data_IF_865217498926
#
_entry.id   IF_865217498926
#
_cell.length_a   1.000
_cell.length_b   1.000
_cell.length_c   1.000
_cell.angle_alpha   90.00
_cell.angle_beta   90.00
_cell.angle_gamma   90.00
#
_symmetry.space_group_name_H-M   'P 1'
#
loop_
_entity.id
_entity.type
_entity.pdbx_description
1 polymer ?
#
# COMPACT_ATOMS: atom_id res chain seq x y z
N UNK A 1 35.25 2.82 -10.95
CA UNK A 1 34.30 1.96 -10.41
C UNK A 1 34.57 2.15 -9.04
N UNK A 2 33.65 2.96 -8.21
CA UNK A 2 33.88 2.78 -6.70
C UNK A 2 33.22 1.47 -6.24
N UNK A 3 34.45 0.67 -5.68
CA UNK A 3 33.75 -0.71 -4.87
C UNK A 3 34.00 -0.60 -3.53
N UNK A 4 32.95 -1.46 -2.96
CA UNK A 4 33.14 -1.41 -1.51
C UNK A 4 33.76 -2.62 -1.06
N UNK A 5 34.33 -3.17 -0.72
CA UNK A 5 35.44 -4.40 0.73
C UNK A 5 34.78 -4.70 1.47
N UNK A 6 34.54 -6.03 1.64
CA UNK A 6 34.12 -6.52 2.83
C UNK A 6 34.42 -7.42 3.28
N UNK A 7 34.46 -8.09 4.70
CA UNK A 7 34.89 -9.61 5.18
C UNK A 7 33.90 -10.77 5.49
N UNK A 8 33.45 -11.20 5.14
CA UNK A 8 32.40 -12.23 5.09
C UNK A 8 32.80 -13.69 4.99
N UNK A 9 32.27 -14.28 6.42
CA UNK A 9 32.21 -15.65 7.06
C UNK A 9 31.38 -16.75 7.10
N UNK A 10 30.76 -17.57 5.72
CA UNK A 10 29.76 -18.36 5.35
C UNK A 10 29.37 -19.64 6.18
N UNK A 11 28.26 -19.71 6.98
CA UNK A 11 27.93 -21.01 7.48
C UNK A 11 26.77 -21.45 6.92
N UNK A 12 26.80 -22.77 6.69
CA UNK A 12 25.96 -23.69 6.27
C UNK A 12 26.13 -24.71 6.99
N UNK A 13 24.60 -25.05 7.91
CA UNK A 13 24.27 -25.46 8.55
C UNK A 13 25.21 -25.53 10.11
N UNK A 14 26.14 -26.50 10.26
CA UNK A 14 27.20 -26.77 11.06
C UNK A 14 28.74 -26.52 10.34
N UNK A 15 28.95 -25.99 9.30
CA UNK A 15 30.48 -25.86 8.43
C UNK A 15 30.31 -24.25 8.68
N UNK A 16 31.44 -23.89 9.10
CA UNK A 16 31.67 -22.12 9.18
C UNK A 16 32.86 -22.47 8.12
N UNK A 17 32.98 -21.25 7.16
CA UNK A 17 33.94 -21.00 6.32
C UNK A 17 35.33 -20.31 7.16
N UNK A 18 36.49 -19.85 6.36
CA UNK A 18 37.23 -19.40 6.45
C UNK A 18 36.42 -17.85 6.47
N UNK A 19 37.31 -16.49 6.47
CA UNK A 19 37.06 -15.01 6.43
C UNK A 19 37.98 -14.99 5.51
N UNK A 20 36.70 -14.63 4.14
CA UNK A 20 37.08 -14.08 2.42
C UNK A 20 36.39 -12.59 2.67
N UNK A 21 37.58 -12.58 1.64
CA UNK A 21 37.48 -10.97 1.47
C UNK A 21 35.95 -10.88 -0.24
N UNK A 22 35.35 -9.85 0.10
CA UNK A 22 34.45 -9.83 -1.15
C UNK A 22 34.02 -8.44 -1.59
N UNK A 23 33.97 -8.18 -2.87
CA UNK A 23 33.85 -6.70 -3.44
C UNK A 23 32.48 -6.48 -4.00
N UNK A 24 31.49 -5.57 -3.79
CA UNK A 24 30.53 -5.20 -4.29
C UNK A 24 30.33 -3.55 -4.99
N UNK A 25 30.34 -3.62 -6.04
CA UNK A 25 30.05 -2.28 -6.75
C UNK A 25 29.27 -1.10 -6.23
N UNK A 26 29.60 0.10 -5.88
CA UNK A 26 28.63 0.98 -5.70
C UNK A 26 27.51 1.25 -6.56
N UNK A 27 27.49 1.30 -7.76
CA UNK A 27 26.81 1.51 -8.64
C UNK A 27 25.87 0.86 -8.80
N UNK A 28 24.58 0.40 -9.48
CA UNK A 28 23.43 -0.14 -10.31
C UNK A 28 23.83 0.07 -11.62
N UNK A 29 23.98 -1.29 -12.22
CA UNK A 29 24.43 -1.57 -13.56
C UNK A 29 22.97 -1.57 -14.12
N UNK A 30 21.52 -1.93 -14.10
CA UNK A 30 20.43 -2.47 -14.16
C UNK A 30 18.94 -1.52 -13.61
N UNK A 31 18.39 -0.80 -13.96
CA UNK A 31 17.33 0.22 -13.66
C UNK A 31 16.24 -0.96 -13.06
N UNK A 32 16.03 -2.19 -13.36
CA UNK A 32 15.12 -3.04 -12.51
C UNK A 32 15.58 -3.74 -11.65
N UNK A 33 14.99 -3.22 -10.20
CA UNK A 33 15.52 -3.93 -8.92
C UNK A 33 15.34 -4.96 -8.96
N UNK A 34 14.36 -5.90 -9.43
CA UNK A 34 14.47 -7.46 -9.10
C UNK A 34 15.78 -8.10 -10.08
N UNK A 35 16.39 -7.96 -11.51
CA UNK A 35 17.37 -8.16 -11.51
C UNK A 35 18.69 -7.84 -10.84
N UNK A 36 18.75 -6.50 -10.94
CA UNK A 36 20.07 -6.21 -9.97
C UNK A 36 20.30 -6.61 -8.95
N UNK A 37 19.30 -7.12 -7.77
CA UNK A 37 19.07 -7.51 -6.81
C UNK A 37 19.94 -8.79 -6.90
N UNK A 38 19.33 -10.04 -8.11
CA UNK A 38 19.75 -11.18 -8.65
C UNK A 38 21.11 -11.40 -8.84
N UNK A 39 21.76 -10.48 -9.36
CA UNK A 39 22.89 -10.17 -9.99
C UNK A 39 24.16 -10.02 -8.91
N UNK A 40 23.38 -9.05 -7.95
CA UNK A 40 24.35 -8.77 -6.64
C UNK A 40 24.80 -10.19 -5.94
N UNK A 41 23.09 -10.72 -5.99
CA UNK A 41 23.61 -12.02 -4.91
C UNK A 41 24.23 -13.47 -5.81
N UNK A 42 24.02 -13.18 -6.88
CA UNK A 42 24.65 -14.26 -7.85
C UNK A 42 26.78 -14.00 -7.62
N UNK A 43 26.93 -12.60 -7.90
CA UNK A 43 28.19 -12.54 -8.24
C UNK A 43 28.72 -12.44 -6.70
N UNK A 44 27.92 -11.97 -5.56
CA UNK A 44 28.43 -12.46 -3.95
C UNK A 44 28.88 -13.75 -3.99
N UNK A 45 27.60 -14.60 -4.50
CA UNK A 45 28.24 -16.07 -3.83
C UNK A 45 29.54 -16.55 -5.36
N UNK A 46 29.08 -16.17 -6.07
CA UNK A 46 30.79 -16.61 -7.05
C UNK A 46 31.91 -16.02 -6.03
N UNK A 47 31.82 -14.85 -5.65
CA UNK A 47 32.81 -14.84 -4.98
C UNK A 47 33.76 -15.57 -3.55
N UNK A 48 32.37 -15.94 -3.04
CA UNK A 48 32.68 -17.07 -1.90
C UNK A 48 32.79 -18.62 -2.21
N UNK A 49 32.49 -18.49 -3.64
CA UNK A 49 32.74 -20.18 -3.87
C UNK A 49 31.41 -20.72 -3.52
N UNK A 50 30.43 -20.04 -3.66
CA UNK A 50 29.22 -20.89 -3.15
C UNK A 50 28.13 -20.92 -4.00
N UNK A 51 27.47 -22.02 -4.68
CA UNK A 51 26.57 -21.91 -5.75
C UNK A 51 25.04 -21.23 -5.50
N UNK A 52 24.82 -20.13 -5.97
CA UNK A 52 23.59 -19.58 -6.42
C UNK A 52 22.63 -20.75 -6.79
N UNK A 53 22.01 -20.39 -5.61
CA UNK A 53 20.23 -21.51 -5.75
C UNK A 53 19.26 -20.63 -5.61
N UNK A 54 18.10 -20.54 -6.51
CA UNK A 54 16.46 -20.37 -5.98
C UNK A 54 16.31 -20.85 -4.82
N UNK A 55 16.93 -22.17 -4.43
CA UNK A 55 15.63 -22.61 -3.22
C UNK A 55 16.75 -22.63 -1.66
N UNK A 56 17.73 -21.53 -1.82
CA UNK A 56 18.39 -21.43 -0.77
C UNK A 56 18.49 -19.81 -0.19
N UNK A 57 18.21 -19.73 0.82
CA UNK A 57 17.91 -18.41 1.82
C UNK A 57 18.90 -17.90 1.98
N UNK A 58 19.40 -17.06 1.79
CA UNK A 58 21.06 -16.23 2.12
C UNK A 58 20.47 -15.29 3.67
N UNK A 59 20.92 -15.10 4.49
CA UNK A 59 20.94 -14.24 5.34
C UNK A 59 22.39 -13.44 5.66
N UNK A 60 22.79 -12.24 5.54
CA UNK A 60 23.65 -11.78 6.39
C UNK A 60 23.47 -11.07 7.50
N UNK A 61 24.01 -11.50 8.46
CA UNK A 61 24.15 -10.87 9.89
C UNK A 61 25.38 -10.07 10.20
N UNK A 62 25.51 -8.99 10.89
CA UNK A 62 26.10 -8.48 11.39
C UNK A 62 27.21 -9.49 12.82
N UNK A 63 28.35 -8.46 13.38
CA UNK A 63 29.09 -9.26 14.53
C UNK A 63 28.51 -9.53 15.75
N UNK A 64 27.05 -8.56 16.20
CA UNK A 64 25.71 -8.84 17.06
C UNK A 64 24.79 -9.44 16.65
N UNK A 65 24.89 -10.51 15.50
CA UNK A 65 23.55 -11.26 15.03
C UNK A 65 22.80 -10.76 14.64
N UNK A 66 22.98 -9.59 14.49
CA UNK A 66 21.31 -9.00 13.62
C UNK A 66 21.17 -9.00 12.35
N UNK A 67 20.17 -9.48 11.96
CA UNK A 67 20.10 -9.34 10.30
C UNK A 67 20.20 -8.05 9.50
N UNK A 68 21.37 -8.10 8.14
CA UNK A 68 21.79 -7.07 7.94
C UNK A 68 21.26 -6.86 6.14
N UNK A 69 20.24 -6.07 6.13
CA UNK A 69 19.95 -6.19 4.31
C UNK A 69 21.33 -6.20 3.77
N UNK A 70 21.35 -7.14 2.56
CA UNK A 70 22.09 -7.30 1.02
C UNK A 70 21.97 -6.44 0.25
N UNK A 71 22.37 -5.14 0.51
CA UNK A 71 22.49 -4.17 -0.83
C UNK A 71 23.76 -4.00 -1.32
N UNK A 72 23.84 -2.95 -1.84
CA UNK A 72 25.21 -1.82 -2.29
C UNK A 72 25.49 -0.61 -1.40
N UNK A 73 24.64 -0.34 -0.50
CA UNK A 73 24.73 0.18 0.45
C UNK A 73 25.32 0.24 1.11
N UNK A 74 25.54 -0.72 1.72
CA UNK A 74 26.30 -1.80 2.87
C UNK A 74 27.72 -0.85 3.12
N UNK A 75 27.38 -0.84 4.74
CA UNK A 75 29.06 -0.03 5.18
C UNK A 75 30.12 -0.97 5.11
N UNK A 76 31.16 -0.94 5.21
CA UNK A 76 32.04 -1.29 4.95
C UNK A 76 32.62 -2.09 6.40
N UNK A 77 33.23 -3.33 6.93
CA UNK A 77 33.32 -3.97 7.73
C UNK A 77 35.06 -4.08 8.23
N UNK A 78 35.27 -4.98 8.92
CA UNK A 78 36.62 -5.23 9.35
C UNK A 78 36.76 -6.79 9.05
N UNK A 79 38.13 -7.30 9.51
CA UNK A 79 38.28 -8.22 9.61
C UNK A 79 38.29 -9.16 11.00
N UNK A 80 38.19 -8.23 11.97
CA UNK A 80 38.03 -8.29 13.37
C UNK A 80 36.24 -8.40 13.52
N UNK A 81 36.02 -7.92 12.95
CA UNK A 81 33.89 -8.05 12.51
C UNK A 81 33.58 -8.38 11.56
N UNK A 82 33.72 -9.77 11.10
CA UNK A 82 33.32 -9.90 9.69
C UNK A 82 31.90 -10.11 9.97
N UNK A 83 31.01 -10.05 8.24
CA UNK A 83 29.99 -10.29 8.74
C UNK A 83 29.57 -12.01 8.79
N UNK A 84 28.47 -12.40 9.01
CA UNK A 84 28.40 -13.76 8.59
C UNK A 84 27.20 -13.76 7.68
N UNK A 85 27.61 -14.68 6.31
CA UNK A 85 26.42 -15.02 6.03
C UNK A 85 26.11 -16.38 6.34
N UNK A 86 24.69 -16.73 6.70
CA UNK A 86 24.09 -17.64 6.47
C UNK A 86 23.27 -18.31 5.42
N UNK A 87 23.55 -19.92 4.76
CA UNK A 87 23.12 -20.07 4.12
C UNK A 87 22.13 -21.19 4.37
N UNK A 88 21.04 -20.85 3.80
CA UNK A 88 19.90 -21.99 4.83
C UNK A 88 18.52 -22.32 3.56
N UNK A 89 17.92 -23.74 3.90
CA UNK A 89 17.19 -24.26 2.81
C UNK A 89 15.65 -23.65 3.30
N UNK A 90 15.32 -23.09 2.11
CA UNK A 90 13.93 -22.69 2.60
C UNK A 90 13.07 -23.90 2.76
N UNK A 91 12.69 -23.23 4.11
CA UNK A 91 11.44 -24.33 5.08
C UNK A 91 9.97 -23.88 4.11
N UNK A 92 10.07 -24.69 3.23
CA UNK A 92 8.64 -24.63 2.47
C UNK A 92 7.84 -26.11 3.01
N UNK A 93 6.90 -25.39 4.19
CA UNK A 93 5.88 -26.56 4.46
C UNK A 93 4.94 -26.96 3.32
N UNK A 94 4.95 -26.16 2.30
CA UNK A 94 4.23 -25.90 1.33
C UNK A 94 4.92 -25.47 -0.24
N UNK A 95 4.79 -26.43 -1.14
CA UNK A 95 5.49 -25.92 -2.52
C UNK A 95 4.44 -24.47 -2.69
N UNK A 96 5.17 -23.57 -3.33
CA UNK A 96 4.34 -22.48 -3.48
C UNK A 96 3.73 -23.12 -4.88
N UNK A 97 2.32 -22.65 -5.07
CA UNK A 97 1.59 -22.77 -6.32
C UNK A 97 2.01 -22.04 -7.48
N UNK A 98 2.10 -22.20 -8.96
CA UNK A 98 2.39 -21.40 -10.05
C UNK A 98 1.39 -20.42 -9.58
N UNK A 99 2.52 -19.12 -9.17
CA UNK A 99 1.44 -17.88 -9.26
C UNK A 99 1.38 -17.11 -10.61
N UNK A 100 0.87 -17.88 -11.57
CA UNK A 100 -0.06 -17.24 -12.22
C UNK A 100 -0.94 -15.84 -12.50
N UNK A 101 -0.63 -14.82 -11.94
CA UNK A 101 -1.11 -13.85 -12.50
C UNK A 101 -1.42 -13.31 -14.08
N UNK A 102 -2.53 -13.84 -14.41
CA UNK A 102 -2.41 -13.88 -15.84
C UNK A 102 -3.02 -12.24 -16.19
N UNK A 103 -1.58 -12.01 -16.30
CA UNK A 103 -1.60 -10.60 -16.79
C UNK A 103 -2.29 -10.13 -18.08
N UNK A 104 -3.23 -10.00 -17.83
CA UNK A 104 -4.04 -9.59 -19.44
C UNK A 104 -3.55 -8.78 -20.05
N UNK A 105 -3.75 -8.92 -22.05
CA UNK A 105 -2.44 -8.64 -22.04
C UNK A 105 -3.09 -6.64 -22.30
N UNK A 106 -2.13 -6.07 -22.47
CA UNK A 106 -2.54 -4.60 -22.58
C UNK A 106 -3.90 -4.56 -23.47
N UNK A 107 -3.95 -5.31 -24.46
CA UNK A 107 -5.30 -5.16 -25.49
C UNK A 107 -6.65 -5.23 -24.89
N UNK A 108 -6.60 -6.31 -23.98
CA UNK A 108 -7.54 -6.90 -23.27
C UNK A 108 -7.88 -6.09 -22.02
N UNK A 109 -6.80 -5.50 -21.48
CA UNK A 109 -7.48 -4.01 -20.29
C UNK A 109 -8.19 -2.76 -21.28
N UNK A 110 -7.42 -2.68 -22.15
CA UNK A 110 -8.33 -1.64 -23.14
C UNK A 110 -9.34 -1.72 -23.73
N UNK A 111 -9.86 -2.90 -24.26
CA UNK A 111 -10.89 -4.05 -24.39
C UNK A 111 -12.10 -3.63 -23.29
N UNK A 112 -11.52 -3.66 -22.57
CA UNK A 112 -12.68 -4.01 -21.27
C UNK A 112 -13.14 -2.68 -20.89
N UNK A 113 -12.00 -1.53 -20.78
CA UNK A 113 -12.01 -0.29 -20.33
C UNK A 113 -13.10 0.44 -21.67
N UNK A 114 -12.76 0.11 -22.51
CA UNK A 114 -13.50 0.52 -23.96
C UNK A 114 -15.36 -0.12 -23.86
N UNK A 115 -15.86 -1.14 -23.20
CA UNK A 115 -16.97 -1.84 -23.17
C UNK A 115 -17.46 -1.11 -21.89
N UNK A 116 -16.74 -0.97 -20.87
CA UNK A 116 -17.34 -0.22 -19.52
C UNK A 116 -17.99 1.40 -20.00
N UNK A 117 -16.85 1.94 -20.91
CA UNK A 117 -16.96 3.01 -21.08
C UNK A 117 -18.46 3.35 -22.04
N UNK A 118 -18.58 2.32 -23.05
CA UNK A 118 -19.60 2.17 -24.22
C UNK A 118 -21.05 2.14 -23.24
N UNK A 119 -20.73 1.01 -22.23
CA UNK A 119 -22.29 0.54 -21.69
C UNK A 119 -22.68 2.25 -20.77
N UNK A 120 -21.61 2.76 -20.15
CA UNK A 120 -21.84 4.30 -19.51
C UNK A 120 -22.39 5.51 -20.63
N UNK A 121 -22.11 5.34 -21.46
CA UNK A 121 -22.24 6.31 -22.21
C UNK A 121 -24.41 5.86 -22.95
N UNK A 122 -24.06 4.51 -23.31
CA UNK A 122 -25.65 4.34 -23.66
C UNK A 122 -26.77 4.19 -22.00
N UNK A 123 -26.45 3.87 -21.11
CA UNK A 123 -27.29 4.56 -19.85
C UNK A 123 -27.38 5.91 -19.84
N UNK A 124 -26.57 6.73 -20.38
CA UNK A 124 -26.37 8.51 -20.18
C UNK A 124 -27.80 8.78 -21.05
N UNK A 125 -27.28 8.21 -22.26
CA UNK A 125 -28.30 8.43 -23.62
C UNK A 125 -29.59 8.33 -23.10
N UNK A 126 -29.76 6.75 -22.30
CA UNK A 126 -31.44 6.63 -22.30
C UNK A 126 -31.75 7.38 -21.18
N UNK A 127 -31.08 7.82 -19.94
CA UNK A 127 -31.76 9.53 -19.01
C UNK A 127 -31.63 10.47 -19.20
N UNK A 128 -30.57 11.20 -20.45
CA UNK A 128 -30.78 12.33 -20.90
C UNK A 128 -32.17 12.97 -21.43
N UNK A 129 -32.91 12.20 -21.73
CA UNK A 129 -34.33 12.20 -22.18
C UNK A 129 -35.25 12.80 -21.25
N UNK A 130 -35.05 12.02 -20.43
CA UNK A 130 -36.04 11.89 -18.85
C UNK A 130 -34.91 13.36 -18.11
N UNK A 131 -34.15 13.80 -18.21
CA UNK A 131 -33.84 14.60 -17.13
C UNK A 131 -34.30 15.59 -17.01
N UNK A 132 -34.78 16.27 -17.78
CA UNK A 132 -35.71 17.38 -17.76
C UNK A 132 -37.03 17.05 -16.69
N UNK A 133 -37.75 16.00 -17.03
CA UNK A 133 -38.80 16.04 -16.09
C UNK A 133 -38.59 15.34 -14.91
N UNK A 134 -37.46 14.27 -14.56
CA UNK A 134 -37.28 13.78 -13.23
C UNK A 134 -36.62 15.34 -12.47
N UNK A 135 -35.75 16.62 -13.03
CA UNK A 135 -35.48 17.79 -12.56
C UNK A 135 -36.73 18.56 -11.95
N UNK A 136 -37.49 18.51 -12.85
CA UNK A 136 -39.14 19.01 -12.31
C UNK A 136 -39.97 18.82 -10.99
N UNK A 137 -39.84 17.28 -11.41
CA UNK A 137 -40.06 16.51 -9.76
C UNK A 137 -39.64 16.65 -8.80
N UNK A 138 -38.43 17.19 -8.45
CA UNK A 138 -37.38 17.06 -8.01
C UNK A 138 -37.84 18.47 -7.35
N UNK A 139 -37.97 20.00 -8.35
CA UNK A 139 -38.15 20.63 -7.69
C UNK A 139 -39.43 20.76 -7.08
N UNK A 140 -40.75 20.15 -7.31
CA UNK A 140 -41.65 20.26 -7.04
C UNK A 140 -41.52 19.61 -5.69
N UNK A 141 -41.08 18.65 -5.36
CA UNK A 141 -40.93 17.81 -4.09
C UNK A 141 -40.28 18.51 -3.04
N UNK A 142 -39.14 19.34 -3.74
CA UNK A 142 -38.49 20.39 -2.94
C UNK A 142 -39.26 21.99 -2.32
N UNK A 143 -40.14 22.45 -3.08
CA UNK A 143 -41.13 23.58 -2.54
C UNK A 143 -41.90 22.73 -2.24
N UNK A 144 -42.95 22.10 -1.59
CA UNK A 144 -43.58 21.14 -1.01
C UNK A 144 -43.25 20.94 0.35
N UNK A 145 -40.95 20.32 0.66
CA UNK A 145 -41.36 20.79 1.77
C UNK A 145 -40.88 22.16 2.17
N UNK A 146 -40.61 23.09 1.58
CA UNK A 146 -40.31 24.12 1.56
C UNK A 146 -41.79 24.71 2.11
N UNK A 147 -42.39 24.73 1.79
CA UNK A 147 -43.84 25.29 2.29
C UNK A 147 -44.72 24.56 3.22
N UNK A 148 -44.20 23.39 3.85
CA UNK A 148 -44.37 22.35 4.63
C UNK A 148 -44.02 23.29 5.79
N UNK A 149 -42.40 23.34 5.81
CA UNK A 149 -41.52 23.95 6.84
C UNK A 149 -42.07 25.95 6.92
N UNK A 150 -42.20 25.93 6.12
CA UNK A 150 -42.82 27.51 6.39
C UNK A 150 -44.20 27.71 7.13
N UNK A 151 -45.25 26.73 6.15
CA UNK A 151 -46.85 26.59 7.55
C UNK A 151 -46.09 26.28 9.04
N UNK A 152 -45.33 25.66 9.08
CA UNK A 152 -45.02 25.11 10.55
C UNK A 152 -44.62 26.17 11.18
N UNK A 153 -43.61 26.86 10.72
CA UNK A 153 -42.71 27.92 11.40
C UNK A 153 -43.62 29.02 11.58
N UNK A 154 -45.10 29.46 10.91
CA UNK A 154 -45.93 30.55 10.48
C UNK A 154 -47.05 29.88 12.11
N UNK A 155 -47.37 28.88 12.04
CA UNK A 155 -48.25 28.31 12.89
C UNK A 155 -47.52 28.75 14.54
N UNK A 156 -46.19 28.14 14.60
CA UNK A 156 -45.31 28.62 15.50
C UNK A 156 -45.32 30.18 16.05
N UNK A 157 -45.45 30.78 15.45
CA UNK A 157 -45.23 32.39 15.30
C UNK A 157 -46.10 32.85 15.89
N UNK A 158 -47.46 32.25 14.98
CA UNK A 158 -49.00 32.38 15.92
C UNK A 158 -49.47 32.22 17.47
N UNK A 159 -48.72 31.37 17.35
CA UNK A 159 -48.73 30.45 19.03
C UNK A 159 -48.08 31.75 19.93
N UNK A 160 -46.84 31.64 19.30
CA UNK A 160 -45.64 32.63 20.47
C UNK A 160 -46.51 34.34 20.30
N UNK A 161 -47.20 34.99 19.50
CA UNK A 161 -47.67 36.01 19.53
C UNK A 161 -48.89 36.26 20.57
N UNK A 162 -49.92 34.45 20.61
CA UNK A 162 -51.00 34.80 21.07
C UNK A 162 -50.28 34.31 22.92
N UNK A 163 -49.48 34.07 23.33
CA UNK A 163 -48.76 33.44 24.85
C UNK A 163 -48.26 34.43 24.86
N UNK A 164 -49.00 35.47 25.92
CA UNK A 164 -48.35 36.43 26.91
C UNK A 164 -47.65 35.70 27.94
N UNK A 165 -46.59 36.04 28.22
CA UNK A 165 -45.12 35.58 29.04
C UNK A 165 -46.12 35.87 30.61
N UNK A 166 -46.84 34.41 31.60
CA UNK A 166 -47.56 34.73 32.48
C UNK A 166 -46.29 34.50 33.18
N UNK A 167 -45.10 35.58 33.66
CA UNK A 167 -43.93 35.00 34.34
C UNK A 167 -43.89 36.12 34.62
N UNK A 168 -44.28 37.25 36.07
CA UNK A 168 -43.77 37.79 37.23
C UNK A 168 -44.24 36.97 38.31
N UNK A 169 -43.03 36.63 39.13
CA UNK A 169 -43.41 35.90 40.14
C UNK A 169 -44.58 36.59 41.58
N UNK A 170 -44.98 35.78 41.49
CA UNK A 170 -46.43 36.30 42.29
C UNK A 170 -45.59 36.15 43.95
N UNK A 171 -44.43 37.05 44.37
CA UNK A 171 -44.32 37.18 45.72
C UNK A 171 -45.24 36.75 46.75
N UNK A 172 -45.16 35.57 47.12
CA UNK A 172 -46.03 34.85 48.34
C UNK A 172 -45.63 35.88 49.31
N UNK A 173 -46.81 36.49 50.21
CA UNK A 173 -46.79 37.46 51.11
C UNK A 173 -46.77 36.52 52.50
N UNK A 174 -44.97 36.82 52.59
CA UNK A 174 -44.14 36.33 53.75
C UNK A 174 -44.88 36.69 54.95
N UNK A 175 -46.16 36.89 55.19
CA UNK A 175 -46.40 37.15 56.72
C UNK A 175 -47.97 35.79 56.92
#
# INVERSE_FOLDING_TARGET
>A
METKRFWIIVREDKIVSDIKEVTIPAKREIFNYSDDRRLLLKSLCAQLGISYKDDKVLKLRNGRSSLVPISRSLSPNTVTSPFILEVCETHKTVKPGLKQIVIPSHSEICQKKKETLSKRIERLEKIIPDLPLLRKAKLANEMKDVEARLSFLNERMKEAETQQWKGMFKKHPLW
#
